data_IF_477761990366
#
_entry.id   IF_477761990366
#
_cell.length_a   1.000
_cell.length_b   1.000
_cell.length_c   1.000
_cell.angle_alpha   90.00
_cell.angle_beta   90.00
_cell.angle_gamma   90.00
#
_symmetry.space_group_name_H-M   'P 1'
#
loop_
_entity.id
_entity.type
_entity.pdbx_description
1 polymer ?
#
# COMPACT_ATOMS: atom_id res chain seq x y z
N UNK A 1 -11.72 17.43 -7.15
CA UNK A 1 -10.83 17.20 -7.94
C UNK A 1 -10.47 18.14 -9.18
N UNK A 2 -9.23 19.14 -8.82
CA UNK A 2 -9.26 20.42 -9.45
C UNK A 2 -8.13 20.15 -10.31
N UNK A 3 -8.34 20.17 -11.61
CA UNK A 3 -7.91 19.62 -12.95
C UNK A 3 -7.18 21.23 -13.27
N UNK A 4 -5.84 21.06 -13.18
CA UNK A 4 -5.66 22.72 -13.79
C UNK A 4 -5.02 21.50 -15.25
N UNK A 5 -5.74 21.80 -16.46
CA UNK A 5 -5.68 21.50 -17.14
C UNK A 5 -5.26 23.04 -18.24
N UNK A 6 -4.12 23.66 -17.42
CA UNK A 6 -3.80 24.85 -18.35
C UNK A 6 -3.24 24.29 -19.76
N UNK A 7 -4.02 24.20 -20.62
CA UNK A 7 -2.95 23.70 -21.78
C UNK A 7 -1.90 25.01 -22.22
N UNK A 8 -0.44 24.39 -21.87
CA UNK A 8 0.45 25.37 -22.03
C UNK A 8 1.82 24.58 -22.34
N UNK A 9 2.62 24.82 -23.83
CA UNK A 9 3.29 23.55 -24.31
C UNK A 9 4.30 23.48 -23.42
N UNK A 10 4.22 24.14 -21.78
CA UNK A 10 5.58 23.91 -21.29
C UNK A 10 5.40 22.77 -19.89
N UNK A 11 4.14 22.30 -19.77
CA UNK A 11 4.32 20.78 -19.19
C UNK A 11 4.45 19.39 -19.29
N UNK A 12 5.69 19.27 -19.68
CA UNK A 12 6.38 18.07 -20.55
C UNK A 12 5.82 16.98 -19.73
N UNK A 13 5.29 16.84 -18.69
CA UNK A 13 5.01 15.70 -17.56
C UNK A 13 4.11 15.73 -16.91
N UNK A 14 2.78 15.42 -16.46
CA UNK A 14 1.70 15.72 -16.30
C UNK A 14 1.61 14.24 -15.11
N UNK A 15 1.16 14.68 -13.81
CA UNK A 15 1.03 13.65 -12.39
C UNK A 15 -0.52 13.57 -12.07
N UNK A 16 -1.27 12.12 -12.80
CA UNK A 16 -2.45 12.52 -11.94
C UNK A 16 -2.28 11.41 -10.64
N UNK A 17 -3.09 12.22 -9.32
CA UNK A 17 -2.73 11.77 -7.66
C UNK A 17 -4.85 11.14 -8.12
N UNK A 18 -4.21 10.30 -7.40
CA UNK A 18 -5.73 9.54 -7.48
C UNK A 18 -6.53 9.43 -5.85
N UNK A 19 -7.12 9.38 -4.83
CA UNK A 19 -7.87 9.76 -3.33
C UNK A 19 -7.95 8.13 -3.03
N UNK A 20 -8.24 8.01 -1.85
CA UNK A 20 -8.92 6.75 -0.95
C UNK A 20 -7.62 5.60 -1.23
N UNK A 21 -7.99 4.24 -1.50
CA UNK A 21 -7.43 3.64 -2.15
C UNK A 21 -8.09 2.62 -2.89
N UNK A 22 -7.53 1.69 -3.52
CA UNK A 22 -8.17 0.63 -4.43
C UNK A 22 -9.31 -0.46 -3.61
N UNK A 23 -8.95 -0.47 -2.41
CA UNK A 23 -9.70 -1.71 -1.67
C UNK A 23 -11.29 -0.48 -1.13
N UNK A 24 -10.84 0.59 -1.60
CA UNK A 24 -12.21 1.72 -0.86
C UNK A 24 -12.99 1.77 -2.44
N UNK A 25 -12.64 1.30 -3.74
CA UNK A 25 -12.81 1.66 -5.17
C UNK A 25 -14.48 1.43 -5.14
N UNK A 26 -15.38 1.85 -5.35
CA UNK A 26 -17.14 1.61 -5.61
C UNK A 26 -17.58 0.16 -6.28
N UNK A 27 -16.75 -0.15 -7.23
CA UNK A 27 -16.29 -1.29 -8.08
C UNK A 27 -15.68 -2.72 -7.70
N UNK A 28 -14.70 -2.01 -7.40
CA UNK A 28 -13.51 -3.28 -6.92
C UNK A 28 -13.07 -3.32 -5.38
N UNK A 29 -13.95 -2.37 -4.69
CA UNK A 29 -13.38 -2.78 -3.29
C UNK A 29 -14.17 -3.25 -2.55
N UNK A 30 -13.91 -3.31 -1.15
CA UNK A 30 -14.73 -4.52 0.05
C UNK A 30 -16.34 -3.49 -0.08
N UNK A 31 -17.16 -3.74 -1.04
CA UNK A 31 -18.42 -3.57 -1.01
C UNK A 31 -19.15 -3.98 0.51
N UNK A 32 -20.35 -3.57 1.24
CA UNK A 32 -20.47 -2.47 1.08
C UNK A 32 -19.81 -1.24 1.85
N UNK A 33 -18.57 -1.71 2.05
CA UNK A 33 -17.79 -0.69 2.86
C UNK A 33 -16.67 0.35 1.99
N UNK A 34 -17.23 0.77 0.86
CA UNK A 34 -16.34 1.61 -0.33
C UNK A 34 -16.77 3.45 -0.26
N UNK A 35 -16.12 4.06 -1.17
CA UNK A 35 -16.28 5.00 -0.98
C UNK A 35 -17.36 5.59 -2.14
N UNK A 36 -17.85 6.38 -2.95
CA UNK A 36 -18.62 6.45 -4.19
C UNK A 36 -18.10 6.87 -5.10
N UNK A 37 -17.05 6.32 -5.33
CA UNK A 37 -15.57 6.87 -6.57
C UNK A 37 -15.18 5.67 -7.02
N UNK A 38 -14.43 5.49 -8.09
CA UNK A 38 -13.57 4.58 -8.58
C UNK A 38 -12.12 4.99 -8.22
N UNK A 39 -11.41 4.45 -7.35
CA UNK A 39 -10.26 4.93 -6.42
C UNK A 39 -9.09 4.32 -7.42
N UNK A 40 -9.63 3.47 -8.33
CA UNK A 40 -8.62 2.73 -9.20
C UNK A 40 -7.87 3.81 -10.06
N UNK A 41 -6.93 3.39 -11.29
CA UNK A 41 -6.39 3.91 -11.98
C UNK A 41 -7.46 3.99 -13.18
N UNK A 42 -7.86 3.19 -13.58
CA UNK A 42 -9.09 3.64 -14.73
C UNK A 42 -10.23 4.76 -14.11
N UNK A 43 -10.74 5.18 -12.90
CA UNK A 43 -11.21 5.72 -12.63
C UNK A 43 -10.44 7.57 -13.24
N UNK A 44 -9.35 7.56 -13.34
CA UNK A 44 -8.84 8.23 -13.75
C UNK A 44 -9.12 8.75 -15.53
N UNK A 45 -8.95 7.77 -16.28
CA UNK A 45 -9.48 7.93 -17.61
C UNK A 45 -10.61 8.14 -17.55
N UNK A 46 -11.60 7.43 -16.98
CA UNK A 46 -13.38 7.96 -17.33
C UNK A 46 -13.79 9.66 -16.49
N UNK A 47 -12.78 9.62 -15.89
CA UNK A 47 -12.97 11.02 -15.23
C UNK A 47 -12.28 12.17 -15.71
N UNK A 48 -10.97 12.07 -16.02
CA UNK A 48 -9.98 13.32 -17.66
C UNK A 48 -11.34 12.83 -18.66
N UNK A 49 -11.68 12.00 -19.29
CA UNK A 49 -12.08 11.77 -20.62
C UNK A 49 -10.68 11.36 -21.23
N UNK A 50 -9.60 10.72 -20.86
CA UNK A 50 -8.69 10.85 -21.35
C UNK A 50 -8.55 9.02 -22.10
N UNK A 51 -7.69 8.83 -23.44
CA UNK A 51 -7.61 7.53 -23.73
C UNK A 51 -6.72 6.28 -22.47
N UNK A 52 -6.39 5.26 -22.57
CA UNK A 52 -5.33 4.52 -21.66
C UNK A 52 -3.93 4.54 -22.35
N UNK A 53 -3.92 5.08 -23.26
CA UNK A 53 -2.70 5.07 -23.63
C UNK A 53 -1.58 6.13 -23.78
N UNK A 54 -2.54 7.53 -23.20
CA UNK A 54 -2.02 8.59 -22.96
C UNK A 54 -1.39 8.57 -21.27
N UNK A 55 -1.34 7.47 -20.29
CA UNK A 55 -1.04 7.05 -19.52
C UNK A 55 0.38 6.05 -19.61
N UNK A 56 1.53 6.61 -19.08
CA UNK A 56 2.89 6.04 -19.59
C UNK A 56 3.26 5.34 -18.91
N UNK A 57 3.02 5.63 -17.05
CA UNK A 57 3.27 4.82 -15.97
C UNK A 57 2.09 5.10 -15.26
N UNK A 58 1.89 3.87 -14.08
CA UNK A 58 1.00 3.45 -13.37
C UNK A 58 1.83 3.29 -11.78
N UNK A 59 1.56 4.02 -10.81
CA UNK A 59 2.80 4.06 -9.48
C UNK A 59 1.32 3.27 -8.56
N UNK A 60 2.20 2.23 -7.70
CA UNK A 60 0.97 2.27 -6.55
C UNK A 60 1.54 2.94 -5.50
N UNK A 61 0.65 3.47 -4.47
CA UNK A 61 1.77 3.85 -3.18
C UNK A 61 0.75 3.10 -2.03
N UNK A 62 2.33 2.34 -1.15
CA UNK A 62 1.85 1.27 -0.22
C UNK A 62 2.43 1.66 0.65
N UNK A 63 1.74 1.26 1.98
CA UNK A 63 2.35 1.16 3.20
C UNK A 63 3.25 0.14 3.74
N UNK A 64 4.42 0.24 4.51
CA UNK A 64 5.07 -1.30 4.83
C UNK A 64 4.05 -1.94 5.58
N UNK A 65 2.70 -1.51 6.18
CA UNK A 65 1.64 -2.29 7.07
C UNK A 65 0.30 -2.10 6.63
N UNK A 66 -0.21 -2.22 6.88
CA UNK A 66 -2.21 -1.77 6.54
C UNK A 66 -2.44 -1.36 7.44
N UNK A 67 -3.31 -0.42 7.00
CA UNK A 67 -4.30 0.44 7.63
C UNK A 67 -5.87 0.43 7.35
N UNK A 68 -7.11 0.85 7.88
CA UNK A 68 -8.32 0.93 7.77
C UNK A 68 -9.18 1.68 8.75
N UNK A 69 -9.70 2.75 7.75
CA UNK A 69 -10.76 3.63 9.00
C UNK A 69 -11.90 3.15 8.65
N UNK A 70 -12.83 2.98 9.56
CA UNK A 70 -14.08 2.54 9.67
C UNK A 70 -14.17 1.19 9.82
N UNK A 71 -15.63 0.68 9.64
CA UNK A 71 -15.58 -0.74 9.40
C UNK A 71 -15.25 -1.52 7.98
N UNK A 72 -15.73 -3.27 7.82
CA UNK A 72 -15.67 -3.60 6.80
C UNK A 72 -14.68 -4.88 7.25
N UNK A 73 -14.08 -5.56 6.47
CA UNK A 73 -13.32 -6.55 6.46
C UNK A 73 -11.62 -6.33 6.26
N UNK A 74 -10.90 -6.62 7.13
CA UNK A 74 -9.64 -6.69 7.88
C UNK A 74 -9.23 -8.05 8.02
N UNK A 75 -8.66 -9.03 7.08
CA UNK A 75 -7.94 -10.07 7.42
C UNK A 75 -7.31 -10.26 8.12
N UNK A 76 -6.18 -9.18 7.93
CA UNK A 76 -4.75 -8.99 8.67
C UNK A 76 -4.31 -8.12 10.14
N UNK A 77 -5.57 -7.63 10.22
CA UNK A 77 -6.07 -6.49 11.43
C UNK A 77 -5.29 -7.31 12.64
N UNK A 78 -4.57 -6.66 13.57
CA UNK A 78 -3.68 -7.23 14.85
C UNK A 78 -4.37 -6.16 15.54
N UNK A 79 -3.98 -6.76 17.15
CA UNK A 79 -4.47 -6.07 18.48
C UNK A 79 -3.34 -6.25 19.24
N UNK A 80 -3.71 -5.46 20.32
CA UNK A 80 -2.74 -5.88 21.64
C UNK A 80 -1.58 -4.44 21.39
N UNK A 81 -0.17 -5.07 22.03
CA UNK A 81 0.64 -3.63 22.34
C UNK A 81 1.23 -3.41 20.51
N UNK A 82 1.58 -4.51 19.44
CA UNK A 82 2.20 -4.14 18.31
C UNK A 82 0.86 -3.35 17.49
N UNK A 83 -0.33 -3.49 17.59
CA UNK A 83 -1.14 -2.58 17.37
C UNK A 83 -0.72 -1.23 17.53
N UNK A 84 -0.81 -1.11 18.99
CA UNK A 84 -0.56 -0.15 19.48
C UNK A 84 0.69 1.21 19.22
N UNK A 85 1.94 0.03 19.45
CA UNK A 85 3.06 0.56 18.84
C UNK A 85 3.42 1.19 17.55
N UNK A 86 2.69 0.57 16.62
CA UNK A 86 3.00 0.68 15.45
C UNK A 86 1.63 1.98 15.23
N UNK A 87 0.74 2.18 15.46
CA UNK A 87 -0.55 3.35 15.41
C UNK A 87 0.30 4.53 16.21
N UNK A 88 1.05 4.28 17.05
CA UNK A 88 1.76 5.38 17.95
C UNK A 88 2.91 5.84 16.91
N UNK A 89 3.88 5.22 16.82
CA UNK A 89 4.76 5.25 16.06
C UNK A 89 4.70 5.96 14.19
N UNK A 90 3.76 5.10 13.98
CA UNK A 90 3.35 5.79 12.69
C UNK A 90 2.20 7.21 12.62
N UNK A 91 2.03 7.30 13.79
CA UNK A 91 0.97 8.44 14.06
C UNK A 91 -0.66 7.97 13.13
N UNK A 92 -1.08 7.07 13.37
CA UNK A 92 -1.97 6.35 12.71
C UNK A 92 -3.22 6.89 13.65
N UNK A 93 -3.68 8.34 13.42
CA UNK A 93 -5.18 8.63 13.64
C UNK A 93 -6.15 9.65 12.58
N UNK A 94 -7.04 9.74 12.88
CA UNK A 94 -7.85 10.27 11.75
C UNK A 94 -7.20 11.90 12.43
N UNK A 95 -7.16 12.23 10.88
CA UNK A 95 -6.44 13.89 10.96
C UNK A 95 -7.28 15.05 11.37
N UNK A 96 -9.29 14.77 11.40
CA UNK A 96 -10.08 15.00 11.70
C UNK A 96 -10.77 14.84 12.96
N UNK A 97 -10.91 13.81 13.22
CA UNK A 97 -11.31 13.23 14.45
C UNK A 97 -10.77 12.40 15.53
N UNK A 98 -9.35 12.75 15.29
CA UNK A 98 -8.67 11.64 16.20
C UNK A 98 -8.36 10.87 16.69
N UNK A 99 -9.36 9.56 15.80
CA UNK A 99 -9.81 8.41 15.93
C UNK A 99 -8.63 7.41 15.71
N UNK A 100 -8.10 6.51 16.22
CA UNK A 100 -7.44 5.58 16.41
C UNK A 100 -7.70 4.58 14.92
N UNK A 101 -6.87 4.57 14.34
CA UNK A 101 -6.58 3.64 13.01
C UNK A 101 -6.35 2.32 13.24
N UNK A 102 -7.74 0.85 12.90
CA UNK A 102 -7.45 -0.24 12.76
C UNK A 102 -5.56 -0.09 12.04
N UNK A 103 -5.07 -1.25 12.56
CA UNK A 103 -3.26 -1.65 12.18
C UNK A 103 -3.61 -3.16 11.78
N UNK A 104 -2.71 -3.38 10.47
CA UNK A 104 -2.79 -4.91 10.14
C UNK A 104 -1.24 -5.11 9.45
N UNK A 105 -0.84 -6.30 9.38
CA UNK A 105 0.45 -6.86 9.03
C UNK A 105 0.26 -6.81 7.70
N UNK A 106 1.40 -6.10 6.78
CA UNK A 106 1.21 -6.20 5.03
C UNK A 106 0.78 -7.22 4.55
N UNK A 107 -0.43 -6.87 3.93
CA UNK A 107 -1.17 -7.96 3.09
C UNK A 107 -1.25 -7.96 1.53
N UNK A 108 0.24 -8.72 1.57
CA UNK A 108 0.14 -9.31 -0.02
C UNK A 108 -0.15 -9.75 -1.14
N UNK A 109 -2.03 -10.48 -0.50
CA UNK A 109 -2.81 -10.85 -1.52
C UNK A 109 -3.88 -9.83 -1.99
N UNK A 110 -3.52 -8.92 -0.88
CA UNK A 110 -5.03 -7.46 -1.20
C UNK A 110 -4.19 -6.45 -2.22
N UNK A 111 -2.49 -6.83 -2.06
CA UNK A 111 -1.48 -5.90 -2.79
C UNK A 111 -1.91 -6.58 -4.10
N UNK A 112 -1.28 -7.56 -4.35
CA UNK A 112 -1.54 -8.64 -5.62
C UNK A 112 -2.44 -8.20 -6.13
N UNK A 113 -3.82 -8.03 -5.19
CA UNK A 113 -5.12 -7.48 -6.26
C UNK A 113 -4.99 -6.07 -6.56
N UNK A 114 -4.69 -5.19 -6.15
CA UNK A 114 -4.58 -4.11 -6.30
C UNK A 114 -3.48 -3.52 -7.30
N UNK A 115 -2.48 -4.31 -7.38
CA UNK A 115 -1.32 -3.97 -8.37
C UNK A 115 -1.99 -4.93 -10.01
N UNK A 116 -2.88 -5.46 -9.78
CA UNK A 116 -3.57 -6.25 -11.25
C UNK A 116 -4.96 -5.06 -11.61
N UNK A 117 -5.34 -4.47 -10.50
CA UNK A 117 -7.08 -4.08 -11.30
C UNK A 117 -6.36 -2.14 -11.38
N UNK A 118 -5.13 -2.08 -11.27
CA UNK A 118 -4.83 -0.54 -11.50
C UNK A 118 -3.53 -0.75 -11.99
N UNK A 119 -3.15 -1.98 -13.07
CA UNK A 119 -2.24 -2.21 -13.80
C UNK A 119 -0.84 -1.82 -13.56
N UNK A 120 -0.33 -1.86 -12.25
CA UNK A 120 0.74 -1.00 -11.62
C UNK A 120 2.08 -1.57 -12.14
N UNK A 121 2.70 -0.60 -12.91
CA UNK A 121 4.26 -0.73 -13.29
C UNK A 121 5.57 -0.42 -12.69
N UNK A 122 5.63 0.48 -11.41
CA UNK A 122 5.89 0.28 -9.27
C UNK A 122 5.24 0.44 -8.99
N UNK A 123 6.43 0.00 -7.67
CA UNK A 123 5.37 0.54 -6.57
C UNK A 123 6.13 1.24 -5.63
N UNK A 124 5.98 2.67 -4.74
CA UNK A 124 6.10 3.33 -3.72
C UNK A 124 5.88 2.65 -2.48
N UNK A 125 6.92 2.37 -1.26
CA UNK A 125 6.79 1.79 -0.09
C UNK A 125 6.71 3.12 0.50
N UNK A 126 5.74 2.91 1.35
CA UNK A 126 6.20 4.34 3.11
C UNK A 126 5.92 3.76 4.01
N UNK A 127 6.53 4.60 4.85
CA UNK A 127 6.57 4.45 6.05
C UNK A 127 7.26 2.88 6.59
N UNK A 128 8.49 3.00 5.87
CA UNK A 128 9.70 1.85 6.22
C UNK A 128 9.85 1.69 7.26
N UNK A 129 10.52 3.02 7.84
CA UNK A 129 10.76 3.02 9.61
C UNK A 129 10.00 3.00 10.70
N UNK A 130 8.93 2.43 10.03
CA UNK A 130 7.57 2.46 11.37
C UNK A 130 7.99 0.73 11.56
N UNK A 131 8.55 -0.49 11.08
CA UNK A 131 8.92 -1.29 10.44
C UNK A 131 9.97 -1.69 11.54
N UNK A 132 10.79 -0.65 11.76
CA UNK A 132 12.37 -0.56 12.57
C UNK A 132 11.93 -1.24 14.13
N UNK A 133 13.12 -2.16 14.99
CA UNK A 133 13.02 -2.50 15.96
C UNK A 133 11.66 -3.23 16.59
N UNK A 134 11.11 -4.28 15.13
CA UNK A 134 10.15 -5.49 15.38
C UNK A 134 10.85 -6.44 14.92
N UNK A 135 11.38 -7.48 16.04
CA UNK A 135 11.93 -8.49 15.85
C UNK A 135 11.77 -9.67 14.74
N UNK A 136 10.01 -9.66 14.68
CA UNK A 136 9.54 -10.35 13.26
C UNK A 136 8.92 -9.23 12.64
N UNK A 137 8.75 -9.75 11.52
CA UNK A 137 7.54 -8.95 10.47
C UNK A 137 6.91 -10.06 9.79
N UNK A 138 5.51 -9.74 9.69
CA UNK A 138 4.63 -10.46 8.99
C UNK A 138 4.34 -10.02 7.93
N UNK A 139 4.29 -10.78 6.77
CA UNK A 139 3.64 -10.60 5.60
C UNK A 139 2.25 -11.62 5.25
N UNK A 140 0.84 -11.34 4.98
CA UNK A 140 0.09 -12.30 4.44
C UNK A 140 -0.14 -12.65 2.90
N UNK A 141 0.68 -14.03 3.00
CA UNK A 141 0.64 -14.33 1.38
C UNK A 141 -0.27 -15.32 1.25
N UNK A 142 -1.29 -15.47 1.57
CA UNK A 142 -2.52 -16.13 1.29
C UNK A 142 -3.41 -15.85 2.17
N UNK A 143 -4.28 -17.15 2.05
CA UNK A 143 -5.85 -17.03 3.19
C UNK A 143 -6.20 -18.21 3.24
N UNK A 144 -6.70 -18.70 4.49
CA UNK A 144 -7.42 -19.87 4.97
C UNK A 144 -9.10 -19.57 4.86
N UNK A 145 -10.14 -20.56 4.01
CA UNK A 145 -11.17 -20.04 4.45
C UNK A 145 -11.80 -21.45 4.00
N UNK A 146 -12.60 -22.50 5.33
CA UNK A 146 -13.13 -23.37 5.14
C UNK A 146 -12.24 -25.14 5.37
N UNK A 147 -10.68 -24.06 5.77
CA UNK A 147 -9.76 -25.50 5.66
C UNK A 147 -9.33 -25.31 4.35
N UNK A 148 -9.48 -24.37 3.14
CA UNK A 148 -8.99 -24.14 1.76
C UNK A 148 -7.90 -23.00 1.55
N UNK A 149 -6.94 -23.16 1.06
CA UNK A 149 -5.56 -21.99 0.93
C UNK A 149 -6.41 -21.40 -0.50
N UNK A 150 -6.50 -19.98 -0.04
CA UNK A 150 -6.62 -19.20 -0.85
C UNK A 150 -5.12 -18.64 -1.55
N UNK A 151 -5.23 -18.04 -2.85
CA UNK A 151 -4.12 -17.08 -2.88
C UNK A 151 -4.41 -15.63 -3.92
N UNK A 152 -5.37 -15.51 -3.78
CA UNK A 152 -6.26 -14.49 -4.23
C UNK A 152 -6.97 -13.94 -3.41
N UNK A 153 -7.91 -12.54 -3.84
CA UNK A 153 -8.27 -11.72 -2.81
C UNK A 153 -9.80 -12.12 -2.91
N UNK A 154 -10.91 -12.35 -2.38
CA UNK A 154 -12.09 -12.70 -2.46
C UNK A 154 -12.66 -11.44 -2.63
N UNK A 155 -13.40 -11.48 -3.73
CA UNK A 155 -14.46 -10.20 -3.84
C UNK A 155 -15.36 -10.33 -2.60
N UNK A 156 -16.07 -11.83 -2.29
CA UNK A 156 -17.25 -11.92 -1.78
C UNK A 156 -17.31 -11.63 -0.34
N UNK A 157 -18.44 -10.44 -0.08
CA UNK A 157 -18.09 -9.62 1.25
C UNK A 157 -17.99 -11.21 2.50
N UNK A 158 -18.84 -12.07 2.31
CA UNK A 158 -19.08 -13.51 3.29
C UNK A 158 -17.45 -14.16 3.52
N UNK A 159 -17.30 -14.46 2.69
CA UNK A 159 -15.82 -14.62 2.51
C UNK A 159 -14.89 -13.84 2.85
N UNK A 160 -14.46 -12.90 2.87
CA UNK A 160 -13.76 -11.98 3.07
C UNK A 160 -14.18 -11.76 4.79
N UNK A 161 -14.87 -11.76 5.75
CA UNK A 161 -15.35 -11.54 6.72
C UNK A 161 -15.17 -12.95 7.75
N UNK A 162 -15.27 -14.19 6.98
CA UNK A 162 -14.67 -15.32 7.40
C UNK A 162 -13.46 -16.11 6.84
N UNK A 163 -12.17 -15.34 6.33
CA UNK A 163 -11.40 -15.84 6.16
C UNK A 163 -10.12 -15.70 6.95
N UNK A 164 -9.18 -16.37 7.26
CA UNK A 164 -8.11 -16.37 8.21
C UNK A 164 -6.74 -15.97 7.50
N UNK A 165 -5.67 -14.98 7.99
CA UNK A 165 -4.62 -14.51 6.91
C UNK A 165 -3.48 -15.58 7.55
N UNK A 166 -2.52 -16.09 6.35
CA UNK A 166 -1.50 -17.47 6.59
C UNK A 166 -0.24 -16.26 6.12
N UNK A 167 0.35 -16.10 7.29
CA UNK A 167 1.57 -15.60 7.27
C UNK A 167 2.83 -16.20 6.80
N UNK A 168 3.63 -15.49 6.02
CA UNK A 168 5.43 -15.56 5.92
C UNK A 168 5.40 -14.72 6.92
N UNK A 169 6.92 -15.28 7.92
CA UNK A 169 7.71 -14.30 8.78
C UNK A 169 8.99 -14.03 8.42
N UNK A 170 9.38 -12.71 8.22
CA UNK A 170 10.62 -12.15 8.27
C UNK A 170 11.69 -11.92 9.40
N UNK A 171 12.42 -11.62 9.24
CA UNK A 171 13.38 -11.51 10.37
C UNK A 171 13.43 -9.90 10.35
N UNK A 172 13.09 -9.05 11.46
CA UNK A 172 13.23 -7.68 11.69
C UNK A 172 14.75 -7.22 11.93
N UNK A 173 14.57 -6.15 12.24
CA UNK A 173 15.75 -5.03 11.87
C UNK A 173 15.88 -4.21 13.13
N UNK A 174 17.18 -3.87 13.94
CA UNK A 174 17.43 -3.37 14.86
C UNK A 174 17.87 -1.31 14.82
N UNK A 175 18.89 -1.76 13.30
CA UNK A 175 19.22 -0.52 12.63
C UNK A 175 18.32 0.44 12.09
N UNK A 176 17.78 1.51 12.69
CA UNK A 176 16.99 2.73 12.29
C UNK A 176 16.73 2.86 10.63
N UNK A 177 16.24 2.51 10.20
CA UNK A 177 15.77 3.43 8.65
C UNK A 177 15.41 4.77 8.12
N UNK A 178 14.78 5.16 9.93
CA UNK A 178 14.68 6.82 9.44
C UNK A 178 15.37 7.65 9.22
N UNK A 179 14.66 8.46 8.43
CA UNK A 179 15.87 9.39 7.40
C UNK A 179 16.50 9.23 6.80
N UNK A 180 16.80 8.00 6.30
CA UNK A 180 17.59 7.27 5.14
C UNK A 180 16.93 8.56 3.58
N UNK A 181 18.35 8.75 2.97
CA UNK A 181 18.53 9.23 1.51
C UNK A 181 18.76 8.48 0.61
N UNK A 182 19.27 7.14 0.93
CA UNK A 182 19.96 6.31 0.08
C UNK A 182 19.68 4.98 0.10
N UNK A 183 19.36 4.02 -0.92
CA UNK A 183 19.25 2.66 -0.61
C UNK A 183 20.72 2.10 -0.10
N UNK A 184 21.64 2.62 -0.19
CA UNK A 184 22.78 2.40 0.41
C UNK A 184 22.81 1.77 1.75
N UNK A 185 22.40 2.81 2.16
CA UNK A 185 22.20 3.27 3.66
C UNK A 185 21.27 2.21 4.34
N UNK A 186 20.38 1.92 3.82
CA UNK A 186 19.55 1.00 4.56
C UNK A 186 20.22 -0.66 4.57
N UNK A 187 19.86 -1.05 5.93
CA UNK A 187 20.23 -2.75 6.21
C UNK A 187 20.19 -3.48 5.40
N UNK A 188 20.97 -4.56 5.47
CA UNK A 188 20.54 -5.92 4.48
C UNK A 188 19.68 -6.10 5.04
N UNK A 189 19.12 -6.60 6.02
CA UNK A 189 17.81 -7.49 5.99
C UNK A 189 16.52 -6.49 5.71
N UNK A 190 16.67 -5.14 6.38
CA UNK A 190 15.88 -4.55 5.57
C UNK A 190 15.43 -4.40 4.05
N UNK A 191 16.93 -4.54 3.12
CA UNK A 191 17.18 -4.87 1.60
C UNK A 191 16.35 -5.73 1.02
N UNK A 192 16.54 -7.00 1.97
CA UNK A 192 16.11 -8.64 1.97
C UNK A 192 14.71 -8.51 1.74
N UNK A 193 14.16 -7.81 3.01
CA UNK A 193 12.83 -7.24 2.97
C UNK A 193 12.10 -6.84 1.67
N UNK A 194 12.26 -5.59 1.27
CA UNK A 194 12.14 -4.78 -0.06
C UNK A 194 11.86 -5.90 -1.27
N UNK A 195 13.50 -6.87 -1.36
CA UNK A 195 13.25 -7.77 -2.44
C UNK A 195 12.59 -9.03 -2.49
N UNK A 196 11.85 -9.51 -1.04
CA UNK A 196 11.30 -10.72 -1.21
C UNK A 196 9.58 -9.91 -1.47
N UNK A 197 9.58 -8.50 -0.88
CA UNK A 197 8.36 -7.93 -1.10
C UNK A 197 7.68 -7.79 -3.23
N UNK A 198 9.08 -7.51 -3.53
CA UNK A 198 9.24 -7.13 -4.84
C UNK A 198 8.83 -8.69 -5.22
N UNK A 199 9.56 -9.71 -5.34
CA UNK A 199 9.20 -11.19 -5.52
C UNK A 199 7.88 -11.51 -5.31
N UNK A 200 7.15 -11.56 -4.40
CA UNK A 200 6.07 -12.06 -3.96
C UNK A 200 4.95 -10.73 -5.16
N UNK A 201 4.94 -9.55 -5.01
CA UNK A 201 4.25 -8.40 -5.59
C UNK A 201 4.20 -8.47 -7.30
N UNK A 202 5.65 -9.11 -7.84
CA UNK A 202 6.40 -9.47 -9.09
C UNK A 202 5.88 -7.89 -9.66
N UNK A 203 6.08 -7.03 -8.91
CA UNK A 203 6.46 -5.65 -9.08
C UNK A 203 7.83 -4.91 -8.55
N UNK A 204 8.03 -4.35 -9.30
CA UNK A 204 9.20 -3.47 -8.49
C UNK A 204 8.81 -2.18 -7.56
N UNK A 205 9.72 -2.08 -6.88
CA UNK A 205 9.72 -0.55 -5.59
C UNK A 205 11.14 0.10 -5.74
N UNK A 206 9.85 1.19 -6.96
CA UNK A 206 11.02 2.26 -7.18
C UNK A 206 11.73 3.04 -6.51
N UNK A 207 10.54 3.33 -5.35
CA UNK A 207 10.61 4.26 -4.23
C UNK A 207 10.72 3.73 -3.11
N UNK A 208 10.94 4.43 -1.77
CA UNK A 208 10.97 3.84 -0.60
C UNK A 208 11.12 5.24 0.53
N UNK A 209 10.06 5.67 1.16
CA UNK A 209 9.75 6.23 2.00
C UNK A 209 9.94 6.04 3.59
N UNK A 210 11.46 6.92 4.08
CA UNK A 210 11.94 6.41 5.38
C UNK A 210 11.45 7.35 6.86
N UNK A 211 10.55 7.96 6.36
CA UNK A 211 9.95 9.56 6.87
C UNK A 211 9.16 10.14 6.74
N UNK A 212 8.91 11.47 7.12
CA UNK A 212 8.11 12.35 7.13
C UNK A 212 8.28 13.51 5.95
N UNK A 213 9.88 13.69 5.91
CA UNK A 213 10.42 14.63 5.34
C UNK A 213 10.56 14.01 3.60
N UNK A 214 10.81 15.27 2.85
CA UNK A 214 10.87 15.10 1.49
C UNK A 214 12.31 14.60 0.68
N UNK A 215 13.07 14.93 1.73
CA UNK A 215 14.60 14.13 2.06
C UNK A 215 14.51 12.77 2.23
N UNK A 216 13.84 12.07 3.06
CA UNK A 216 13.47 10.93 3.33
C UNK A 216 12.96 10.26 1.95
N UNK A 217 13.13 10.22 1.46
CA UNK A 217 12.52 9.26 -0.09
C UNK A 217 13.84 8.95 -0.87
N UNK A 218 13.91 7.73 -0.97
CA UNK A 218 15.10 6.81 -1.48
C UNK A 218 14.63 6.49 -3.12
N UNK A 219 15.03 7.35 -4.18
CA UNK A 219 14.56 6.72 -5.56
C UNK A 219 15.49 5.65 -6.01
N UNK A 220 15.11 4.30 -6.16
CA UNK A 220 15.95 3.26 -6.75
C UNK A 220 16.40 3.20 -7.97
N UNK A 221 14.73 3.45 -8.74
CA UNK A 221 15.26 3.48 -10.38
C UNK A 221 14.84 4.96 -11.00
N UNK A 222 14.73 5.26 -12.34
CA UNK A 222 14.51 6.01 -13.16
C UNK A 222 12.77 6.21 -13.25
N UNK A 223 11.94 6.87 -12.45
CA UNK A 223 10.65 7.21 -12.13
C UNK A 223 9.80 7.38 -13.56
N UNK A 224 10.45 8.07 -14.42
CA UNK A 224 10.37 8.62 -15.95
C UNK A 224 11.27 8.70 -17.28
#
# INVERSE_FOLDING_TARGET
MALCLVGSEMCIRDSLEGAQGALLDIDHGTYPYVTSSNSISGGSLTGLGIGAKEIDKVMGVFKAFTTRVGEGPFPTEIFGENAEKIREIAGEFGATTGRPRRIGWFDAVAAKYSTKINGLDSIVITKLDILDHFEKIKVCTAYEYKGEKLDFFPTDPEILSNIKPIYEEFEGWDESTYNLDSYEKINEIAKLFISKLENILDVPIDVISTGPSRNATIIRNKLI
#
